data_IF_619860022730
#
_entry.id   IF_619860022730
#
_cell.length_a   1.000
_cell.length_b   1.000
_cell.length_c   1.000
_cell.angle_alpha   90.00
_cell.angle_beta   90.00
_cell.angle_gamma   90.00
#
_symmetry.space_group_name_H-M   'P 1'
#
loop_
_entity.id
_entity.type
_entity.pdbx_description
1 polymer ?
#
# COMPACT_ATOMS: atom_id res chain seq x y z
N UNK A 1 5.26 10.47 11.90
CA UNK A 1 4.47 9.19 12.17
C UNK A 1 5.44 8.14 11.66
N UNK A 2 5.46 7.31 12.13
CA UNK A 2 6.49 6.20 11.64
C UNK A 2 5.63 4.80 10.52
N UNK A 3 5.94 4.57 9.64
CA UNK A 3 5.70 3.78 8.72
C UNK A 3 5.49 2.36 9.11
N UNK A 4 4.18 1.45 9.64
CA UNK A 4 4.52 0.40 10.19
C UNK A 4 3.25 -0.16 10.38
N UNK A 5 3.22 -1.37 10.40
CA UNK A 5 1.53 -1.86 10.24
C UNK A 5 1.05 -1.53 10.77
N UNK A 6 1.02 -1.22 11.67
CA UNK A 6 -0.49 -0.41 12.64
C UNK A 6 -0.60 0.87 12.29
N UNK A 7 0.07 1.75 11.64
CA UNK A 7 -0.23 3.02 10.68
C UNK A 7 -0.77 2.25 9.29
N UNK A 8 -0.39 0.98 8.93
CA UNK A 8 -0.89 0.36 7.44
C UNK A 8 -2.23 0.37 7.95
N UNK A 9 -2.72 -0.54 9.18
CA UNK A 9 -4.02 -1.05 9.53
C UNK A 9 -4.60 0.13 10.13
N UNK A 10 -4.27 1.17 10.31
CA UNK A 10 -4.75 2.65 10.51
C UNK A 10 -5.57 3.18 9.23
N UNK A 11 -5.04 3.05 8.01
CA UNK A 11 -4.94 3.34 6.65
C UNK A 11 -6.56 2.47 6.52
N UNK A 12 -6.33 1.46 6.58
CA UNK A 12 -6.83 0.22 5.69
C UNK A 12 -8.45 0.62 6.49
N UNK A 13 -8.68 0.96 8.14
CA UNK A 13 -9.94 1.25 8.33
C UNK A 13 -10.10 2.69 8.01
N UNK A 14 -8.97 3.55 7.82
CA UNK A 14 -9.88 4.98 7.17
C UNK A 14 -10.30 4.51 5.92
N UNK A 15 -9.85 3.69 4.51
CA UNK A 15 -9.93 3.69 3.37
C UNK A 15 -11.53 2.80 4.09
N UNK A 16 -11.61 1.99 4.60
CA UNK A 16 -13.01 1.52 4.64
C UNK A 16 -13.83 2.44 5.34
N UNK A 17 -13.73 3.34 6.43
CA UNK A 17 -14.67 4.61 6.86
C UNK A 17 -15.15 5.42 5.89
N UNK A 18 -14.20 5.56 4.17
CA UNK A 18 -14.34 6.20 3.18
C UNK A 18 -15.48 5.51 1.75
N UNK A 19 -15.76 4.52 2.46
CA UNK A 19 -16.55 3.86 1.28
C UNK A 19 -15.77 2.71 0.36
N UNK A 20 -14.70 2.30 0.90
CA UNK A 20 -13.68 1.37 0.30
C UNK A 20 -14.47 -0.09 0.74
N UNK A 21 -14.48 -0.38 0.12
CA UNK A 21 -14.48 -2.34 -0.01
C UNK A 21 -13.38 -2.54 0.05
N UNK A 22 -12.53 -3.52 1.63
CA UNK A 22 -11.36 -4.33 1.46
C UNK A 22 -11.47 -5.63 1.55
N UNK A 23 -10.46 -6.24 0.66
CA UNK A 23 -10.62 -7.74 0.63
C UNK A 23 -9.10 -7.88 0.62
N UNK A 24 -8.92 -8.70 1.94
CA UNK A 24 -7.61 -8.85 2.36
C UNK A 24 -7.25 -10.21 2.33
N UNK A 25 -6.32 -10.80 2.16
CA UNK A 25 -5.50 -11.90 1.69
C UNK A 25 -4.44 -12.24 2.43
N UNK A 26 -3.97 -12.99 3.39
CA UNK A 26 -3.08 -13.14 4.16
C UNK A 26 -1.54 -14.54 3.16
N UNK A 27 -0.56 -14.69 2.84
CA UNK A 27 0.23 -15.27 2.71
C UNK A 27 1.56 -15.56 2.92
N UNK A 28 2.17 -16.34 3.65
CA UNK A 28 3.46 -16.64 4.43
C UNK A 28 4.31 -17.29 3.06
N UNK A 29 5.12 -16.51 2.63
CA UNK A 29 6.45 -16.70 1.73
C UNK A 29 7.54 -17.60 2.52
N UNK A 30 7.80 -18.81 1.54
CA UNK A 30 9.09 -19.30 2.17
C UNK A 30 9.99 -19.57 1.22
N UNK A 31 11.17 -19.20 1.33
CA UNK A 31 12.27 -20.02 0.93
C UNK A 31 13.17 -20.16 1.49
N UNK A 32 13.66 -21.83 0.73
CA UNK A 32 14.85 -22.73 1.35
C UNK A 32 14.06 -23.47 2.45
N UNK A 33 12.88 -23.61 3.04
CA UNK A 33 12.22 -24.59 4.27
C UNK A 33 11.96 -23.34 5.43
N UNK A 34 12.78 -21.82 5.21
CA UNK A 34 12.58 -20.62 6.33
C UNK A 34 11.56 -19.27 5.79
N UNK A 35 10.85 -18.88 6.72
CA UNK A 35 10.04 -17.95 6.33
C UNK A 35 10.55 -16.80 5.65
N UNK A 36 10.02 -16.43 4.38
CA UNK A 36 10.91 -14.95 3.99
C UNK A 36 10.32 -13.70 4.04
N UNK A 37 8.78 -13.77 4.15
CA UNK A 37 8.13 -13.01 4.42
C UNK A 37 6.25 -13.08 4.82
N UNK A 38 5.69 -12.31 5.43
CA UNK A 38 4.13 -12.69 5.67
C UNK A 38 3.70 -11.50 4.67
N UNK A 39 3.14 -11.63 3.83
CA UNK A 39 2.13 -10.79 3.07
C UNK A 39 0.61 -10.70 3.43
N UNK A 40 0.26 -9.56 3.42
CA UNK A 40 -0.70 -9.19 3.41
C UNK A 40 -0.74 -8.10 2.48
N UNK A 41 -2.18 -8.38 1.78
CA UNK A 41 -2.52 -7.84 0.28
C UNK A 41 -3.91 -7.53 0.61
N UNK A 42 -4.25 -6.12 0.25
CA UNK A 42 -5.49 -5.64 0.69
C UNK A 42 -6.19 -5.11 -0.71
N UNK A 43 -6.72 -5.95 -1.35
CA UNK A 43 -7.11 -5.48 -2.74
C UNK A 43 -8.68 -3.83 -2.63
N UNK A 44 -8.33 -2.63 -2.41
CA UNK A 44 -9.30 -1.72 -2.35
C UNK A 44 -10.36 -0.69 -3.34
N UNK A 45 -11.37 -1.24 -2.91
CA UNK A 45 -12.22 -0.95 -3.91
C UNK A 45 -13.32 0.07 -3.35
N UNK A 46 -13.39 1.21 -4.62
CA UNK A 46 -14.44 2.32 -4.23
C UNK A 46 -15.03 2.33 -6.18
N UNK A 47 -16.83 1.90 -5.73
CA UNK A 47 -16.91 2.43 -7.34
C UNK A 47 -16.51 1.66 -8.59
N UNK A 48 -16.50 1.23 -9.44
CA UNK A 48 -16.07 0.94 -10.85
C UNK A 48 -14.78 1.58 -11.57
N UNK A 49 -14.38 2.59 -10.56
CA UNK A 49 -13.46 3.44 -11.08
C UNK A 49 -12.07 3.93 -10.19
N UNK A 50 -11.84 3.26 -8.64
CA UNK A 50 -11.40 3.19 -8.04
C UNK A 50 -11.02 1.72 -7.75
N UNK A 51 -10.04 1.17 -7.79
CA UNK A 51 -9.22 -0.35 -7.44
C UNK A 51 -7.62 0.07 -7.36
N UNK A 52 -7.09 -0.32 -6.43
CA UNK A 52 -5.98 -0.36 -6.32
C UNK A 52 -5.76 -1.46 -5.23
N UNK A 53 -4.31 -2.22 -5.35
CA UNK A 53 -3.85 -3.19 -4.26
C UNK A 53 -2.53 -2.48 -2.89
N UNK A 54 -2.88 -2.43 -2.28
CA UNK A 54 -1.86 -1.78 -0.70
C UNK A 54 -1.35 -2.85 -0.12
N UNK A 55 -0.23 -3.50 -0.36
CA UNK A 55 0.39 -4.74 0.86
C UNK A 55 1.11 -4.16 1.64
N UNK A 56 1.63 -5.18 2.62
CA UNK A 56 2.43 -5.31 3.80
C UNK A 56 3.06 -6.01 3.95
N UNK A 57 4.32 -6.50 3.97
CA UNK A 57 5.19 -7.25 4.10
C UNK A 57 5.85 -7.10 5.40
N UNK A 58 5.85 -8.26 5.83
CA UNK A 58 6.49 -8.46 7.68
C UNK A 58 7.65 -9.43 7.18
N UNK A 59 8.76 -9.59 7.57
CA UNK A 59 9.99 -10.03 7.41
C UNK A 59 10.33 -10.60 8.99
N UNK A 60 11.12 -11.78 8.73
CA UNK A 60 11.64 -12.26 10.40
C UNK A 60 12.12 -11.53 11.43
N UNK A 61 13.15 -10.61 10.75
CA UNK A 61 13.82 -9.89 11.69
C UNK A 61 13.08 -8.40 11.66
N UNK A 62 11.66 -8.66 11.68
CA UNK A 62 10.83 -7.42 12.00
C UNK A 62 10.87 -5.85 11.23
N UNK A 63 11.39 -6.31 9.94
CA UNK A 63 11.48 -5.63 9.31
C UNK A 63 10.27 -5.39 7.94
N UNK A 64 9.65 -4.54 7.69
CA UNK A 64 8.21 -4.07 7.53
C UNK A 64 8.35 -3.69 6.04
N UNK A 65 8.07 -3.82 4.74
CA UNK A 65 8.08 -3.10 3.54
C UNK A 65 6.54 -3.12 3.03
N UNK A 66 6.77 -1.91 2.42
CA UNK A 66 4.88 -1.53 2.15
C UNK A 66 4.76 -1.26 0.66
N UNK A 67 3.76 -1.39 -0.02
CA UNK A 67 3.73 -1.50 -1.65
C UNK A 67 2.08 -1.14 -2.39
N UNK A 68 2.70 -0.35 -3.67
CA UNK A 68 1.23 -0.05 -4.12
C UNK A 68 0.97 -0.38 -5.42
N UNK A 69 -0.27 -0.66 -5.61
CA UNK A 69 -0.60 -0.91 -7.15
C UNK A 69 -1.91 -0.22 -7.35
N UNK A 70 -1.80 0.58 -8.10
CA UNK A 70 -3.13 1.01 -9.05
C UNK A 70 -3.49 0.32 -10.36
N UNK A 71 -4.43 -0.46 -10.08
CA UNK A 71 -5.07 -1.74 -10.85
C UNK A 71 -6.08 -0.33 -11.74
N UNK A 72 -6.50 0.58 -10.98
CA UNK A 72 -7.69 1.59 -12.07
C UNK A 72 -7.79 2.89 -10.88
N UNK A 73 -7.45 3.97 -11.37
CA UNK A 73 -8.04 5.23 -10.49
C UNK A 73 -7.84 6.05 -11.79
N UNK A 74 -9.55 6.56 -11.62
CA UNK A 74 -10.05 7.23 -13.62
C UNK A 74 -9.27 5.97 -14.43
N UNK A 75 -8.24 7.24 -14.85
CA UNK A 75 -7.23 6.30 -16.12
C UNK A 75 -6.09 5.89 -15.91
N UNK A 76 -5.45 5.97 -14.65
CA UNK A 76 -4.07 5.38 -14.15
C UNK A 76 -4.12 4.22 -13.67
N UNK A 77 -2.98 3.84 -13.70
CA UNK A 77 -2.54 2.12 -13.61
C UNK A 77 -0.64 2.39 -13.47
N UNK A 78 -0.45 1.26 -12.27
CA UNK A 78 0.47 1.24 -12.31
C UNK A 78 0.41 0.39 -11.87
N UNK A 79 2.18 -0.73 -11.91
CA UNK A 79 2.65 -1.77 -11.34
C UNK A 79 2.72 -1.75 -9.81
N UNK A 80 3.07 -2.42 -9.22
CA UNK A 80 3.41 -2.77 -7.58
C UNK A 80 4.31 -2.70 -7.70
N UNK A 81 4.55 -1.45 -6.89
CA UNK A 81 6.04 -0.39 -6.72
C UNK A 81 6.09 -0.09 -4.74
N UNK A 82 7.43 -0.36 -4.52
CA UNK A 82 7.70 -0.29 -3.02
C UNK A 82 7.31 1.25 -2.87
N UNK A 83 6.69 1.38 -1.46
CA UNK A 83 6.46 3.28 -1.21
C UNK A 83 7.91 3.23 0.04
N UNK A 84 8.03 4.66 -0.17
CA UNK A 84 9.35 5.31 0.82
C UNK A 84 8.49 5.61 2.05
N UNK A 85 7.21 6.18 1.62
CA UNK A 85 6.37 6.38 2.59
C UNK A 85 4.46 7.01 2.31
N UNK A 86 3.77 6.84 2.93
CA UNK A 86 2.30 7.21 2.79
C UNK A 86 1.47 8.09 3.85
N UNK A 87 0.94 8.99 3.43
CA UNK A 87 0.19 9.80 4.34
C UNK A 87 -1.39 9.97 4.25
N UNK A 88 -1.90 9.68 5.15
CA UNK A 88 -3.80 9.65 5.19
C UNK A 88 -4.03 10.87 5.93
N UNK A 89 -4.90 11.86 5.14
CA UNK A 89 -5.61 13.02 5.42
C UNK A 89 -6.88 12.81 5.78
N UNK A 90 -8.28 13.78 6.36
CA UNK A 90 -9.41 13.02 6.31
C UNK A 90 -9.96 12.90 5.03
N UNK A 91 -9.45 13.60 3.80
CA UNK A 91 -10.36 13.16 2.54
C UNK A 91 -9.15 12.82 1.39
N UNK A 92 -8.27 12.76 1.51
CA UNK A 92 -7.16 12.00 0.79
C UNK A 92 -5.53 11.50 1.21
N UNK A 93 -5.07 10.38 0.19
CA UNK A 93 -4.13 9.82 0.84
C UNK A 93 -3.05 10.24 -0.02
N UNK A 94 -1.72 10.72 0.66
CA UNK A 94 -0.78 10.50 -0.30
C UNK A 94 0.19 9.98 -0.44
N UNK A 95 0.89 9.05 -1.57
CA UNK A 95 1.62 7.69 -1.83
C UNK A 95 3.21 8.45 -2.21
N UNK A 96 4.17 8.19 -1.63
CA UNK A 96 5.27 8.22 -2.14
C UNK A 96 5.97 7.02 -2.35
N UNK A 97 6.27 6.63 -3.76
CA UNK A 97 7.51 5.88 -4.07
C UNK A 97 9.01 5.80 -3.51
N UNK A 98 9.62 4.95 -3.75
CA UNK A 98 11.02 5.00 -3.61
C UNK A 98 11.67 5.56 -4.30
N UNK A 99 12.54 6.76 -4.48
CA UNK A 99 12.76 7.20 -5.16
C UNK A 99 14.16 6.53 -5.70
N UNK A 100 14.98 7.08 -7.07
CA UNK A 100 16.38 6.80 -7.12
C UNK A 100 17.00 7.33 -6.37
N UNK A 101 18.21 7.17 -5.88
CA UNK A 101 19.01 7.71 -5.04
C UNK A 101 20.65 8.13 -6.24
N UNK A 102 20.39 7.60 -7.73
CA UNK A 102 21.04 7.84 -8.50
C UNK A 102 21.00 9.48 -8.83
N UNK A 103 19.69 9.52 -9.09
CA UNK A 103 19.18 10.78 -9.65
C UNK A 103 18.48 11.90 -8.92
N UNK A 104 17.73 11.55 -7.84
CA UNK A 104 17.02 11.77 -6.70
C UNK A 104 15.72 12.23 -7.25
N UNK A 105 15.05 11.43 -8.41
CA UNK A 105 13.88 11.86 -8.42
C UNK A 105 13.01 10.85 -7.94
N UNK A 106 11.42 11.21 -7.74
CA UNK A 106 10.56 10.32 -6.76
C UNK A 106 9.79 10.76 -7.55
N UNK A 107 8.62 10.06 -6.89
CA UNK A 107 6.93 9.98 -7.40
C UNK A 107 6.29 9.45 -6.10
N UNK A 108 5.44 10.80 -6.51
CA UNK A 108 4.31 10.63 -5.34
C UNK A 108 2.69 10.57 -6.35
N UNK A 109 2.00 10.35 -5.58
CA UNK A 109 0.85 10.24 -6.28
C UNK A 109 -0.31 10.51 -4.72
N UNK A 110 -1.30 11.13 -5.10
CA UNK A 110 -2.42 11.30 -4.11
C UNK A 110 -3.73 10.87 -4.96
N UNK A 111 -4.26 10.34 -3.98
CA UNK A 111 -5.78 9.55 -3.79
C UNK A 111 -6.67 10.53 -3.27
N UNK A 112 -7.78 11.34 -3.45
CA UNK A 112 -8.64 11.83 -3.11
C UNK A 112 -9.79 10.85 -3.06
N UNK A 113 -10.36 10.97 -1.64
CA UNK A 113 -11.07 10.16 -1.02
C UNK A 113 -12.83 10.92 -0.83
N UNK A 114 -13.08 11.67 -1.44
CA UNK A 114 -14.03 12.60 -1.80
C UNK A 114 -15.21 11.31 -2.25
#
# INVERSE_FOLDING_TARGET
MEMNLAYYEATIAHLQSKGFVIESKQNVQQAQGEMAFDRTSNACTKGEDCCFSFEALRYPDGREDFYLEIQKVGKMRSFSFPLDSWKYHPNRIEFKYRYDPATGLGLAITLDLT
#
